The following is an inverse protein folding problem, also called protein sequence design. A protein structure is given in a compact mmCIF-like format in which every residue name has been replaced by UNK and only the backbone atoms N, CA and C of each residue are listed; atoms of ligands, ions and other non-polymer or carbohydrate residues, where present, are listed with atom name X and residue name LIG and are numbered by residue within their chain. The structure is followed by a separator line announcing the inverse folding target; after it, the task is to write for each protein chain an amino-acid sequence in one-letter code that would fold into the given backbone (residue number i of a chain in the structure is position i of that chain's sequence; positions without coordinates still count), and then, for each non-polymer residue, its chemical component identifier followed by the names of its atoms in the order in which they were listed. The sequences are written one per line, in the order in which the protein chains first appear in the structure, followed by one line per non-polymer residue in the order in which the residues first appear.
data_IF_575968511245
#
_entry.id   IF_575968511245
#
_cell.length_a   1.000
_cell.length_b   1.000
_cell.length_c   1.000
_cell.angle_alpha   90.00
_cell.angle_beta   90.00
_cell.angle_gamma   90.00
#
_symmetry.space_group_name_H-M   'P 1'
#
loop_
_entity.id
_entity.type
_entity.pdbx_description
1 polymer ?
#
# COMPACT_ATOMS: atom_id res chain seq x y z
N UNK A 1 -21.52 -41.52 -18.22
CA UNK A 1 -20.41 -41.28 -16.68
C UNK A 1 -19.53 -41.12 -17.05
N UNK A 2 -18.52 -41.50 -17.91
CA UNK A 2 -16.74 -41.98 -18.22
C UNK A 2 -16.34 -40.27 -17.68
N UNK A 3 -16.42 -39.37 -18.82
CA UNK A 3 -16.06 -38.15 -18.86
C UNK A 3 -15.69 -37.60 -17.84
N UNK A 4 -16.61 -37.39 -16.63
CA UNK A 4 -16.45 -36.88 -15.39
C UNK A 4 -15.65 -37.36 -14.30
N UNK A 5 -15.53 -38.88 -14.58
CA UNK A 5 -14.33 -39.48 -14.23
C UNK A 5 -12.91 -38.91 -14.76
N UNK A 6 -12.94 -39.20 -15.95
CA UNK A 6 -11.50 -38.78 -16.61
C UNK A 6 -11.14 -37.10 -16.22
N UNK A 7 -11.97 -36.24 -16.18
CA UNK A 7 -11.71 -35.00 -15.44
C UNK A 7 -10.59 -34.92 -13.95
N UNK A 8 -11.56 -36.11 -13.36
CA UNK A 8 -11.31 -35.54 -12.12
C UNK A 8 -10.11 -37.10 -11.63
N UNK A 9 -9.59 -37.61 -12.00
CA UNK A 9 -8.43 -38.37 -12.48
C UNK A 9 -6.95 -37.65 -12.92
N UNK A 10 -7.69 -36.62 -14.10
CA UNK A 10 -6.73 -35.79 -14.53
C UNK A 10 -6.27 -34.96 -13.72
N UNK A 11 -6.86 -34.17 -12.66
CA UNK A 11 -6.90 -33.19 -11.99
C UNK A 11 -5.90 -33.72 -10.46
N UNK A 12 -6.25 -35.39 -10.18
CA UNK A 12 -5.48 -35.95 -9.43
C UNK A 12 -3.94 -36.36 -9.59
N UNK A 13 -3.44 -35.69 -10.71
CA UNK A 13 -1.94 -35.57 -10.36
C UNK A 13 -1.51 -35.87 -8.80
N UNK A 14 -0.22 -36.59 -8.70
CA UNK A 14 0.69 -36.50 -7.53
C UNK A 14 0.95 -35.46 -7.10
N UNK A 15 -0.12 -34.76 -5.83
CA UNK A 15 0.52 -33.84 -5.47
C UNK A 15 1.61 -33.55 -4.38
N UNK A 16 2.84 -33.75 -5.21
CA UNK A 16 3.80 -33.54 -4.31
C UNK A 16 4.13 -32.14 -3.77
N UNK A 17 3.67 -32.20 -2.47
CA UNK A 17 3.26 -30.69 -1.73
C UNK A 17 4.35 -30.44 -1.22
N UNK A 18 6.00 -30.49 -1.76
CA UNK A 18 7.11 -30.56 -1.19
C UNK A 18 7.23 -28.73 -1.15
N UNK A 19 6.29 -28.17 -0.70
CA UNK A 19 6.33 -26.60 -0.50
C UNK A 19 7.59 -26.17 0.37
N UNK A 20 8.44 -26.87 0.68
CA UNK A 20 9.78 -26.73 1.52
C UNK A 20 10.55 -26.04 0.43
N UNK A 21 10.94 -26.68 -0.70
CA UNK A 21 11.57 -25.89 -1.69
C UNK A 21 10.75 -25.26 -2.76
N UNK A 22 9.73 -25.22 -3.04
CA UNK A 22 9.08 -24.53 -4.15
C UNK A 22 8.58 -22.84 -3.42
N UNK A 23 8.45 -22.76 -2.67
CA UNK A 23 7.87 -21.43 -1.59
C UNK A 23 9.55 -20.70 -1.63
N UNK A 24 10.32 -21.18 -0.40
CA UNK A 24 11.70 -20.74 -0.72
C UNK A 24 11.93 -20.01 -1.78
N UNK A 25 12.39 -21.10 -2.94
CA UNK A 25 12.50 -20.80 -4.40
C UNK A 25 11.71 -19.31 -4.89
N UNK A 26 10.21 -19.54 -5.01
CA UNK A 26 9.98 -18.34 -5.56
C UNK A 26 9.66 -16.80 -5.01
N UNK A 27 9.98 -17.01 -3.31
CA UNK A 27 10.06 -16.01 -2.58
C UNK A 27 11.75 -14.98 -3.06
N UNK A 28 12.96 -15.89 -3.15
CA UNK A 28 14.19 -15.32 -3.35
C UNK A 28 13.89 -15.20 -4.85
N UNK A 29 13.38 -15.75 -6.21
CA UNK A 29 13.16 -15.24 -7.27
C UNK A 29 12.71 -13.77 -7.58
N UNK A 30 11.33 -13.93 -7.06
CA UNK A 30 10.59 -12.50 -6.41
C UNK A 30 11.06 -11.74 -5.68
N UNK A 31 11.82 -11.51 -4.58
CA UNK A 31 12.58 -10.90 -3.58
C UNK A 31 13.71 -10.64 -4.83
N UNK A 32 14.56 -10.98 -5.59
CA UNK A 32 15.23 -10.28 -6.24
C UNK A 32 15.19 -9.71 -7.55
N UNK A 33 14.15 -10.16 -8.51
CA UNK A 33 13.37 -9.12 -9.53
C UNK A 33 13.08 -8.01 -8.80
N UNK A 34 12.54 -7.56 -7.60
CA UNK A 34 11.86 -6.51 -6.70
C UNK A 34 13.63 -5.43 -6.41
N UNK A 35 14.39 -5.99 -6.25
CA UNK A 35 15.20 -5.52 -6.02
C UNK A 35 15.83 -5.15 -7.13
N UNK A 36 16.08 -5.19 -7.98
CA UNK A 36 16.04 -5.14 -9.41
C UNK A 36 15.36 -3.75 -9.99
N UNK A 37 14.37 -4.42 -9.75
CA UNK A 37 13.36 -3.18 -10.36
C UNK A 37 13.01 -1.70 -9.76
N UNK A 38 13.30 -1.58 -8.32
CA UNK A 38 13.44 -0.78 -7.28
C UNK A 38 14.51 -0.30 -7.71
N UNK A 39 15.56 -1.00 -7.89
CA UNK A 39 17.38 0.03 -8.11
C UNK A 39 16.76 0.80 -9.34
N UNK A 40 16.78 0.09 -10.71
CA UNK A 40 15.78 0.89 -11.76
C UNK A 40 14.82 2.41 -12.10
N UNK A 41 13.97 2.08 -11.17
CA UNK A 41 12.91 2.61 -11.48
C UNK A 41 12.36 3.82 -10.44
N UNK A 42 12.40 2.69 -9.44
CA UNK A 42 12.45 4.06 -7.69
C UNK A 42 13.49 4.84 -7.43
N UNK A 43 12.91 6.37 -7.44
CA UNK A 43 13.68 7.55 -7.33
C UNK A 43 12.72 7.61 -5.60
N UNK A 44 13.22 8.62 -4.72
CA UNK A 44 12.56 8.91 -3.83
C UNK A 44 12.31 10.62 -4.24
N UNK A 45 10.97 11.44 -3.80
CA UNK A 45 10.86 12.75 -3.85
C UNK A 45 11.72 13.35 -3.20
N UNK A 46 11.83 14.69 -3.42
CA UNK A 46 12.84 16.02 -2.88
C UNK A 46 12.73 16.11 -1.66
N UNK A 47 11.10 15.68 -1.12
CA UNK A 47 10.27 15.74 0.56
C UNK A 47 10.72 14.75 0.63
N UNK A 48 10.73 13.65 0.63
CA UNK A 48 11.41 12.25 1.36
C UNK A 48 12.55 11.96 1.26
N UNK A 49 13.76 12.58 1.28
CA UNK A 49 15.10 12.12 0.90
C UNK A 49 15.54 12.97 1.68
N UNK A 50 16.50 11.54 2.34
CA UNK A 50 17.25 12.09 3.62
C UNK A 50 17.79 13.23 3.59
N UNK A 51 18.50 13.69 2.63
CA UNK A 51 19.10 15.13 2.55
C UNK A 51 18.14 16.54 2.59
N UNK A 52 16.61 16.39 2.85
CA UNK A 52 15.58 17.25 3.62
C UNK A 52 16.38 17.95 4.82
N UNK A 53 17.09 17.98 5.13
CA UNK A 53 17.56 18.80 6.19
C UNK A 53 18.82 19.81 5.73
N UNK A 54 19.05 19.85 4.46
CA UNK A 54 20.03 20.48 3.88
C UNK A 54 19.22 21.45 2.76
N UNK A 55 18.29 20.81 1.87
CA UNK A 55 16.93 21.28 1.68
C UNK A 55 16.49 22.55 2.19
N UNK A 56 15.77 22.11 3.17
CA UNK A 56 14.99 23.51 4.25
C UNK A 56 16.03 24.05 4.92
N UNK A 57 17.59 24.34 4.57
CA UNK A 57 18.44 25.08 5.11
C UNK A 57 18.44 26.36 3.83
N UNK A 58 18.55 25.71 2.73
CA UNK A 58 18.64 26.38 1.83
C UNK A 58 17.42 27.27 0.95
N UNK A 59 16.43 26.89 1.26
CA UNK A 59 14.60 27.70 1.14
C UNK A 59 14.20 28.01 1.80
N UNK A 60 15.03 28.11 2.82
CA UNK A 60 14.54 29.25 4.31
C UNK A 60 12.87 28.73 4.94
N UNK A 61 12.82 27.48 4.84
CA UNK A 61 11.50 26.58 4.81
C UNK A 61 11.20 26.85 6.71
N UNK A 62 10.41 27.48 7.34
CA UNK A 62 10.16 27.49 8.56
C UNK A 62 10.10 26.58 9.44
N UNK A 63 8.96 25.51 8.87
CA UNK A 63 8.67 24.18 9.79
C UNK A 63 8.28 22.98 9.25
N UNK A 64 9.07 21.98 9.80
CA UNK A 64 8.79 20.71 9.49
C UNK A 64 7.57 19.90 9.32
N UNK A 65 6.29 21.18 9.23
CA UNK A 65 4.69 20.17 9.35
C UNK A 65 4.27 20.79 8.18
N UNK A 66 4.98 21.58 7.05
CA UNK A 66 4.46 22.01 5.96
C UNK A 66 5.31 21.06 4.55
N UNK A 67 6.33 20.22 5.47
CA UNK A 67 6.56 18.75 4.73
C UNK A 67 5.62 17.99 4.61
N UNK A 68 4.65 17.13 3.28
CA UNK A 68 4.07 16.47 2.93
C UNK A 68 4.18 15.14 3.75
N UNK A 69 5.04 14.46 3.78
CA UNK A 69 5.76 13.73 4.31
C UNK A 69 5.54 12.98 5.77
N UNK A 70 6.16 14.62 6.50
CA UNK A 70 5.35 14.29 7.99
C UNK A 70 3.97 14.53 8.49
N UNK A 71 3.54 14.93 7.37
CA UNK A 71 2.18 15.37 8.03
C UNK A 71 1.24 14.09 7.64
N UNK A 72 2.04 13.67 6.39
CA UNK A 72 0.90 12.11 6.12
C UNK A 72 1.18 10.63 6.65
N UNK A 73 2.65 10.89 7.29
CA UNK A 73 2.85 9.72 8.19
C UNK A 73 2.46 9.13 9.04
N UNK A 74 1.83 9.89 10.62
CA UNK A 74 0.92 8.99 11.17
C UNK A 74 -0.27 8.22 10.31
N UNK A 75 -1.17 9.11 9.50
CA UNK A 75 -1.95 8.70 8.54
C UNK A 75 -1.74 7.07 8.22
N UNK A 76 -0.26 6.85 7.34
CA UNK A 76 0.30 5.84 6.55
C UNK A 76 0.51 4.95 7.98
N UNK A 77 0.81 5.47 9.27
CA UNK A 77 0.76 4.41 10.16
C UNK A 77 -0.36 3.31 10.45
N UNK A 78 -1.12 4.29 10.60
CA UNK A 78 -2.54 3.70 10.95
C UNK A 78 -3.19 2.87 9.86
N UNK A 79 -3.00 3.45 8.72
CA UNK A 79 -3.41 1.90 7.70
C UNK A 79 -2.38 0.76 7.53
N UNK A 80 -1.23 1.00 7.60
CA UNK A 80 -0.10 -0.45 7.96
C UNK A 80 -0.70 -0.93 8.90
N UNK A 81 -0.83 -0.41 10.27
CA UNK A 81 -1.14 -1.66 11.09
C UNK A 81 -2.73 -1.98 10.95
N UNK A 82 -3.49 -2.14 10.45
CA UNK A 82 -4.65 -2.12 10.03
C UNK A 82 -4.37 -3.20 8.77
N UNK A 83 -3.52 -2.62 8.25
CA UNK A 83 -2.72 -4.04 6.70
C UNK A 83 -2.11 -5.42 7.67
N UNK A 84 -1.75 -5.33 8.56
CA UNK A 84 -0.39 -5.96 9.34
C UNK A 84 -1.26 -6.76 10.75
N UNK A 85 -1.52 -5.83 11.26
CA UNK A 85 -2.24 -6.47 12.99
C UNK A 85 -3.53 -6.49 12.26
N UNK A 86 -4.42 -5.28 11.77
CA UNK A 86 -5.83 -5.74 11.74
C UNK A 86 -6.44 -7.02 11.02
N UNK A 87 -6.14 -6.81 9.85
CA UNK A 87 -6.26 -8.22 8.69
C UNK A 87 -5.99 -9.05 9.11
N UNK A 88 -4.50 -9.17 9.79
CA UNK A 88 -4.08 -10.49 10.16
C UNK A 88 -4.54 -11.34 11.32
N UNK A 89 -5.05 -10.53 12.32
CA UNK A 89 -5.07 -10.99 13.95
C UNK A 89 -6.89 -11.50 13.24
N UNK A 90 -8.19 -10.31 12.82
CA UNK A 90 -8.83 -10.63 12.34
C UNK A 90 -9.15 -12.19 11.81
N UNK A 91 -8.39 -12.57 10.70
CA UNK A 91 -7.96 -14.06 9.90
C UNK A 91 -7.61 -14.89 10.58
N UNK A 92 -7.61 -15.18 12.39
CA UNK A 92 -7.24 -15.65 13.18
C UNK A 92 -8.25 -16.41 14.12
N UNK A 93 -9.95 -16.12 13.37
CA UNK A 93 -10.83 -16.50 14.37
C UNK A 93 -10.84 -18.37 13.72
N UNK A 94 -9.76 -18.71 12.94
CA UNK A 94 -9.89 -20.22 13.34
C UNK A 94 -9.17 -20.95 13.78
N UNK A 95 -9.56 -21.46 14.60
CA UNK A 95 -8.94 -22.21 15.77
C UNK A 95 -8.20 -23.51 15.28
N UNK A 96 -7.91 -23.94 14.35
CA UNK A 96 -6.44 -24.81 13.77
C UNK A 96 -5.79 -24.04 12.46
N UNK A 97 -5.96 -22.62 12.32
CA UNK A 97 -5.25 -21.83 11.29
C UNK A 97 -5.27 -20.52 11.25
N UNK A 98 -5.17 -20.53 12.75
CA UNK A 98 -4.19 -18.77 13.50
C UNK A 98 -3.04 -18.69 12.89
N UNK A 99 -2.35 -19.62 12.80
CA UNK A 99 -1.04 -19.29 12.51
C UNK A 99 -0.50 -18.92 11.25
N UNK A 100 -1.54 -19.88 10.18
CA UNK A 100 -1.56 -19.78 9.19
C UNK A 100 -2.02 -18.43 8.27
N UNK A 101 -2.78 -17.88 8.90
CA UNK A 101 -4.03 -16.51 9.02
C UNK A 101 -2.50 -15.48 8.98
N UNK A 102 -2.19 -15.35 9.98
CA UNK A 102 -1.14 -13.93 10.29
C UNK A 102 -0.12 -14.55 9.38
N UNK A 103 0.15 -15.60 9.45
CA UNK A 103 1.58 -15.98 8.14
C UNK A 103 1.65 -15.22 6.94
N UNK A 104 0.21 -16.28 6.50
CA UNK A 104 0.49 -15.37 5.22
C UNK A 104 -0.23 -14.46 4.64
N UNK A 105 -0.86 -13.36 5.97
CA UNK A 105 -1.28 -12.04 5.59
C UNK A 105 0.00 -11.40 5.57
N UNK A 106 1.43 -11.57 6.65
CA UNK A 106 2.42 -10.77 6.11
C UNK A 106 2.97 -11.31 5.26
N UNK A 107 2.78 -12.24 4.62
CA UNK A 107 3.71 -12.49 3.06
C UNK A 107 2.88 -11.70 2.27
N UNK A 108 1.43 -11.74 2.02
CA UNK A 108 0.60 -10.63 0.96
C UNK A 108 0.88 -9.46 1.43
N UNK A 109 1.01 -8.95 2.77
CA UNK A 109 0.99 -7.76 2.54
C UNK A 109 3.03 -7.24 2.25
N UNK A 110 3.52 -7.99 2.66
CA UNK A 110 5.25 -7.73 2.00
C UNK A 110 5.53 -7.70 0.90
N UNK A 111 4.94 -9.02 0.34
CA UNK A 111 4.82 -9.01 -1.39
C UNK A 111 3.97 -7.80 -2.16
N UNK A 112 2.90 -7.48 -1.66
CA UNK A 112 2.05 -7.31 -2.15
C UNK A 112 2.04 -5.78 -2.17
N UNK A 113 2.84 -4.74 -1.16
CA UNK A 113 3.36 -3.70 -1.02
C UNK A 113 4.50 -2.98 -1.74
N UNK A 114 5.48 -4.14 -2.39
CA UNK A 114 6.22 -3.58 -2.91
C UNK A 114 6.28 -3.73 -4.78
N UNK A 115 4.82 -4.65 -5.23
CA UNK A 115 4.80 -4.36 -6.05
C UNK A 115 3.10 -3.95 -5.96
N UNK A 116 2.63 -3.28 -5.69
CA UNK A 116 1.45 -2.65 -5.74
C UNK A 116 2.26 -0.74 -6.03
N UNK A 117 3.61 -0.43 -5.37
CA UNK A 117 4.30 0.66 -5.07
C UNK A 117 5.22 0.79 -7.05
N UNK A 118 5.22 -0.41 -7.50
CA UNK A 118 5.91 -0.44 -8.97
C UNK A 118 4.41 -0.37 -10.33
N UNK A 119 3.60 -1.26 -9.47
CA UNK A 119 2.56 -1.15 -10.79
C UNK A 119 1.52 0.14 -10.47
N UNK A 120 1.36 1.16 -9.29
CA UNK A 120 0.54 2.52 -9.48
C UNK A 120 1.69 2.99 -10.17
N UNK A 121 3.06 3.08 -9.80
CA UNK A 121 4.25 4.14 -9.96
C UNK A 121 4.17 4.07 -11.66
N UNK A 122 3.93 2.94 -12.08
CA UNK A 122 3.69 2.85 -13.44
C UNK A 122 2.74 3.61 -14.53
N UNK A 123 1.72 3.29 -13.51
CA UNK A 123 0.45 4.32 -14.15
C UNK A 123 -0.14 5.83 -13.85
N UNK A 124 0.74 5.89 -12.36
CA UNK A 124 0.47 7.85 -12.20
C UNK A 124 2.13 8.15 -11.82
N UNK A 125 3.55 7.73 -11.63
CA UNK A 125 4.20 8.65 -11.53
C UNK A 125 5.32 8.13 -12.75
N UNK A 126 5.17 8.03 -14.04
CA UNK A 126 6.12 8.07 -14.96
C UNK A 126 6.37 9.55 -15.17
N UNK A 127 7.24 10.39 -14.54
CA UNK A 127 8.10 11.11 -15.30
C UNK A 127 8.86 11.19 -16.54
N UNK A 128 8.83 12.46 -16.93
CA UNK A 128 9.71 12.76 -18.18
C UNK A 128 11.00 11.76 -18.12
N UNK A 129 11.51 11.52 -17.59
CA UNK A 129 12.76 10.79 -17.07
C UNK A 129 12.74 9.18 -16.73
N UNK A 130 11.23 8.57 -17.07
CA UNK A 130 11.62 7.24 -17.26
C UNK A 130 11.36 6.55 -15.39
N UNK A 131 11.44 8.02 -14.44
CA UNK A 131 11.71 7.26 -13.17
C UNK A 131 9.99 7.63 -12.02
N UNK A 132 10.52 6.64 -11.26
CA UNK A 132 8.98 6.31 -10.62
C UNK A 132 9.40 7.68 -8.89
N UNK A 133 8.72 8.63 -8.87
CA UNK A 133 9.18 9.23 -7.29
C UNK A 133 8.30 8.54 -6.45
N UNK A 134 8.88 8.21 -5.38
CA UNK A 134 7.90 7.45 -4.28
C UNK A 134 7.75 8.80 -3.35
N UNK A 135 7.04 9.41 -2.54
CA UNK A 135 6.18 10.14 -1.61
C UNK A 135 5.52 8.93 -0.61
N UNK A 136 5.28 9.57 0.44
CA UNK A 136 4.33 8.82 1.82
C UNK A 136 2.68 8.84 0.94
N UNK A 137 2.34 9.54 0.23
CA UNK A 137 1.23 9.49 -0.18
C UNK A 137 1.14 8.08 -1.21
N UNK A 138 1.81 7.84 -1.87
CA UNK A 138 2.30 6.65 -2.96
C UNK A 138 2.40 5.30 -1.92
N UNK A 139 2.83 5.30 -0.43
CA UNK A 139 2.99 4.06 0.18
C UNK A 139 1.75 3.59 0.75
N UNK A 140 0.84 4.84 0.90
CA UNK A 140 -0.65 5.05 1.45
C UNK A 140 -1.56 4.11 0.75
N UNK A 141 -1.55 4.69 -0.60
CA UNK A 141 -1.90 4.08 -2.12
C UNK A 141 -2.01 2.82 -2.27
N UNK A 142 -0.37 2.00 -1.69
CA UNK A 142 -0.51 0.83 -2.19
C UNK A 142 -0.82 -0.38 -1.09
N UNK A 143 -1.01 0.30 0.42
CA UNK A 143 -1.77 0.05 1.78
C UNK A 143 -3.14 -0.64 1.47
N UNK A 144 -3.50 0.74 0.78
CA UNK A 144 -4.79 0.23 0.14
C UNK A 144 -5.26 -1.21 -0.96
N UNK A 145 -4.09 -0.73 -1.72
CA UNK A 145 -4.34 -1.64 -2.83
C UNK A 145 -4.50 -3.55 -2.28
N UNK A 146 -3.15 -3.15 -1.13
CA UNK A 146 -3.44 -4.40 -0.10
C UNK A 146 -4.20 -4.80 0.28
N UNK A 147 -4.69 -4.25 0.89
CA UNK A 147 -5.91 -4.20 1.67
C UNK A 147 -7.58 -4.91 1.01
N UNK A 148 -7.22 -4.37 -0.64
CA UNK A 148 -8.43 -5.05 -1.19
C UNK A 148 -7.77 -6.54 -1.66
N UNK A 149 -6.49 -7.45 -1.35
CA UNK A 149 -6.00 -8.70 -1.54
C UNK A 149 -6.00 -9.11 -0.72
N UNK A 150 -6.04 -8.73 0.61
CA UNK A 150 -6.43 -8.87 1.86
C UNK A 150 -8.06 -9.60 2.09
N UNK A 151 -9.18 -8.90 1.49
CA UNK A 151 -10.07 -8.90 1.69
C UNK A 151 -10.83 -10.40 0.84
N UNK A 152 -10.28 -10.52 -0.49
CA UNK A 152 -9.87 -11.57 -1.04
C UNK A 152 -9.12 -12.87 -0.59
N UNK A 153 -8.28 -12.52 0.24
CA UNK A 153 -7.37 -13.44 1.09
C UNK A 153 -8.86 -13.94 2.02
N UNK A 154 -9.10 -12.97 2.65
CA UNK A 154 -10.19 -13.57 3.94
C UNK A 154 -11.51 -14.78 3.09
N UNK A 155 -11.62 -14.42 1.73
CA UNK A 155 -12.61 -15.11 1.11
C UNK A 155 -12.15 -16.80 0.96
N UNK A 156 -10.85 -17.19 0.68
CA UNK A 156 -9.88 -17.48 -0.07
C UNK A 156 -9.42 -18.40 1.38
N UNK A 157 -9.50 -18.47 2.89
CA UNK A 157 -8.71 -18.85 3.76
C UNK A 157 -8.82 -20.11 4.61
N UNK A 158 -7.62 -20.80 4.36
CA UNK A 158 -8.15 -22.26 4.84
C UNK A 158 -8.15 -23.09 3.46
N UNK A 159 -8.11 -22.87 2.55
CA UNK A 159 -8.11 -23.56 1.05
C UNK A 159 -6.98 -23.24 0.33
N UNK A 160 -6.41 -22.17 0.31
CA UNK A 160 -5.20 -22.16 -0.51
C UNK A 160 -3.53 -22.29 -0.18
N UNK A 161 -3.07 -22.56 -1.11
CA UNK A 161 -1.73 -22.75 -0.95
C UNK A 161 -0.85 -21.59 -0.81
N UNK A 162 0.40 -21.47 -0.47
CA UNK A 162 0.61 -20.34 0.07
C UNK A 162 1.52 -19.62 -1.64
N UNK A 163 2.05 -20.64 -2.67
CA UNK A 163 2.46 -19.80 -3.88
C UNK A 163 1.11 -19.82 -4.52
N UNK A 164 -0.27 -20.21 -4.30
CA UNK A 164 -1.28 -19.46 -4.85
C UNK A 164 -1.77 -18.13 -4.65
N UNK A 165 -1.59 -17.83 -3.00
CA UNK A 165 -1.99 -16.73 -2.74
C UNK A 165 -0.86 -15.43 -3.18
N UNK A 166 0.77 -16.05 -3.37
CA UNK A 166 1.48 -15.20 -4.33
C UNK A 166 0.96 -14.64 -5.58
N UNK A 167 0.36 -15.99 -6.43
CA UNK A 167 -0.33 -15.61 -7.75
C UNK A 167 -1.50 -14.91 -7.84
N UNK A 168 -2.52 -14.83 -6.49
CA UNK A 168 -3.64 -13.53 -6.65
C UNK A 168 -3.08 -12.40 -5.88
N UNK A 169 -2.24 -12.43 -5.48
CA UNK A 169 -1.60 -11.03 -4.81
C UNK A 169 -1.06 -10.23 -6.37
N UNK A 170 -0.35 -10.90 -7.17
CA UNK A 170 0.79 -10.49 -8.16
C UNK A 170 -0.71 -9.98 -9.42
N UNK A 171 -1.57 -10.59 -9.41
CA UNK A 171 -3.20 -10.60 -10.37
C UNK A 171 -3.90 -9.57 -9.47
N UNK A 172 -4.40 -9.80 -8.16
CA UNK A 172 -4.68 -8.38 -7.71
C UNK A 172 -4.46 -7.55 -7.97
N UNK A 173 -3.14 -6.96 -7.45
CA UNK A 173 -2.71 -5.62 -7.35
C UNK A 173 -2.42 -4.98 -8.97
N UNK A 174 -2.13 -5.94 -10.17
CA UNK A 174 -1.89 -5.28 -11.12
C UNK A 174 -3.28 -5.02 -11.71
N UNK A 175 -4.68 -5.60 -11.08
CA UNK A 175 -6.15 -5.29 -11.73
C UNK A 175 -6.38 -4.55 -11.05
N UNK A 176 -5.98 -4.07 -9.81
CA UNK A 176 -6.28 -2.78 -8.73
C UNK A 176 -5.60 -1.68 -9.45
N UNK A 177 -4.66 -1.68 -9.67
CA UNK A 177 -3.99 -1.03 -10.11
C UNK A 177 -4.31 -0.17 -11.72
N UNK A 178 -4.74 -1.45 -12.61
CA UNK A 178 -5.95 -0.59 -13.63
C UNK A 178 -6.96 -0.45 -13.55
N UNK A 179 -7.86 -0.99 -12.65
CA UNK A 179 -9.09 -0.38 -12.58
C UNK A 179 -9.02 1.17 -11.83
N UNK A 180 -7.73 1.28 -10.98
CA UNK A 180 -7.89 2.75 -10.57
C UNK A 180 -7.38 3.89 -11.88
N UNK A 181 -6.60 3.08 -12.51
CA UNK A 181 -6.19 4.12 -13.88
C UNK A 181 -7.12 4.09 -15.01
N UNK A 182 -8.08 3.30 -14.85
CA UNK A 182 -9.21 3.50 -15.76
C UNK A 182 -10.38 4.33 -15.34
N UNK A 183 -10.39 4.46 -13.87
CA UNK A 183 -11.68 5.22 -13.09
C UNK A 183 -10.96 6.72 -13.59
N UNK A 184 -9.77 6.91 -12.93
CA UNK A 184 -9.18 8.52 -13.04
C UNK A 184 -9.19 8.78 -14.90
N UNK A 185 -8.15 8.01 -15.46
CA UNK A 185 -8.19 8.39 -16.62
C UNK A 185 -9.88 8.30 -17.77
N UNK A 186 -10.12 7.15 -17.92
CA UNK A 186 -11.38 7.08 -18.74
C UNK A 186 -12.86 7.95 -17.99
N UNK A 187 -12.75 7.42 -16.78
CA UNK A 187 -14.37 8.10 -16.04
C UNK A 187 -14.53 9.68 -15.78
N UNK A 188 -13.29 9.88 -15.95
CA UNK A 188 -12.93 11.43 -15.53
C UNK A 188 -13.72 12.39 -14.14
N UNK A 189 -14.20 10.93 -13.73
CA UNK A 189 -14.84 11.02 -11.89
C UNK A 189 -13.61 12.32 -10.92
N UNK A 190 -13.57 13.05 -11.52
CA UNK A 190 -12.92 14.25 -10.09
C UNK A 190 -13.39 13.37 -8.75
N UNK A 191 -11.82 13.06 -8.35
CA UNK A 191 -12.43 12.49 -6.51
C UNK A 191 -12.91 13.72 -5.52
N UNK A 192 -14.49 13.25 -6.21
CA UNK A 192 -15.07 14.39 -4.94
C UNK A 192 -15.81 13.09 -4.02
N UNK A 193 -14.64 13.93 -2.81
CA UNK A 193 -15.09 13.81 -1.55
C UNK A 193 -15.38 12.30 -1.02
N UNK A 194 -15.77 10.88 -1.56
CA UNK A 194 -16.51 9.64 -1.20
C UNK A 194 -15.11 8.92 -1.02
N UNK A 195 -14.24 8.85 -1.63
CA UNK A 195 -13.00 8.23 -1.90
C UNK A 195 -11.56 8.14 -1.20
N UNK A 196 -11.55 9.15 -0.93
CA UNK A 196 -10.17 10.07 -0.48
C UNK A 196 -10.32 9.00 1.00
N UNK A 197 -9.51 8.48 1.55
CA UNK A 197 -9.74 7.36 2.76
C UNK A 197 -9.41 8.46 3.77
N UNK A 198 -10.56 8.46 4.27
CA UNK A 198 -10.66 9.12 5.49
C UNK A 198 -9.55 9.94 6.18
N UNK A 199 -8.81 9.44 6.58
CA UNK A 199 -7.23 9.79 6.53
C UNK A 199 -6.98 11.15 5.77
N UNK A 200 -7.36 11.65 4.61
CA UNK A 200 -6.87 13.07 3.86
C UNK A 200 -8.12 13.77 4.53
N UNK A 201 -8.98 13.65 4.40
CA UNK A 201 -10.37 14.89 4.42
C UNK A 201 -9.96 14.77 6.73
N UNK A 202 -9.09 14.25 7.73
CA UNK A 202 -9.05 14.06 8.41
C UNK A 202 -7.45 15.15 9.22
N UNK A 203 -6.49 15.20 7.66
CA UNK A 203 -5.53 15.61 7.59
C UNK A 203 -5.83 16.98 7.40
N UNK A 204 -6.52 17.23 6.05
CA UNK A 204 -6.84 18.77 5.86
C UNK A 204 -7.53 19.41 6.58
N UNK A 205 -8.88 18.72 7.60
CA UNK A 205 -9.13 19.71 8.26
C UNK A 205 -8.01 19.67 9.87
N UNK A 206 -7.34 18.89 10.45
CA UNK A 206 -6.19 19.26 11.03
C UNK A 206 -5.47 20.23 10.56
N UNK A 207 -5.27 20.35 9.50
CA UNK A 207 -4.19 21.45 8.52
C UNK A 207 -5.10 22.79 8.88
N UNK A 208 -6.38 22.95 8.50
CA UNK A 208 -7.30 24.21 8.63
C UNK A 208 -6.98 24.40 10.60
N UNK A 209 -7.78 23.64 10.87
CA UNK A 209 -8.12 23.68 12.41
C UNK A 209 -6.11 24.31 13.14
N UNK A 210 -5.11 23.95 12.71
CA UNK A 210 -3.81 24.30 13.20
C UNK A 210 -3.50 26.00 12.73
N UNK A 211 -3.61 26.08 11.33
CA UNK A 211 -3.95 27.39 10.44
C UNK A 211 -4.84 28.73 11.31
N UNK A 212 -6.04 27.84 11.96
CA UNK A 212 -6.92 28.93 12.98
C UNK A 212 -6.19 29.14 14.02
N UNK A 213 -5.56 28.03 14.85
CA UNK A 213 -5.04 28.49 15.81
C UNK A 213 -4.20 29.21 15.50
N UNK A 214 -3.81 29.19 14.96
CA UNK A 214 -1.86 29.62 14.16
C UNK A 214 -2.38 31.27 14.30
N UNK A 215 -3.51 31.72 13.14
CA UNK A 215 -4.13 32.99 13.71
C UNK A 215 -4.80 33.66 14.75
N UNK A 216 -5.36 32.83 15.46
CA UNK A 216 -5.80 33.46 16.66
C UNK A 216 -4.50 33.56 18.06
N UNK A 217 -3.15 33.34 17.69
CA UNK A 217 -2.57 33.55 18.56
C UNK A 217 -1.53 35.14 18.12
N UNK A 218 -2.01 35.51 16.74
CA UNK A 218 -1.39 36.45 16.12
C UNK A 218 -1.84 37.57 16.05
N UNK A 219 -2.97 37.56 16.16
CA UNK A 219 -4.26 38.83 16.94
C UNK A 219 -3.38 39.42 18.07
N UNK A 220 -2.76 40.87 17.84
CA UNK A 220 -2.38 41.30 18.92
C UNK A 220 -3.42 41.34 19.72
N UNK A 221 -3.44 41.44 21.51
CA UNK A 221 -3.92 41.94 22.07
C UNK A 221 -4.08 43.33 22.37
N UNK A 222 -4.83 43.95 21.92
CA UNK A 222 -5.24 45.13 21.65
C UNK A 222 -5.71 45.91 22.81
N UNK A 223 -4.58 46.24 23.48
CA UNK A 223 -4.27 48.01 24.32
C UNK A 223 -5.49 48.16 24.81
N UNK A 224 -5.12 47.91 26.57
CA UNK A 224 -6.13 48.49 27.15
C UNK A 224 -7.12 49.63 26.92
N UNK A 225 -8.30 49.66 26.73
CA UNK A 225 -9.54 50.52 27.04
C UNK A 225 -9.06 51.41 28.56
N UNK A 226 -8.21 52.16 28.71
CA UNK A 226 -8.42 53.97 29.83
C UNK A 226 -9.76 54.12 29.68
#
# INVERSE_FOLDING_TARGET
MGAVQSFRDMCDGTKNTNVHFSLPAVCVVWQTAMIILFGIFIRYDEESDPHWAEHKKNHNISSDIENDFYFRYPSFQDVHVMIFVGFGFLMTFLKRYSFGGVGFNFLIAAFGLQWALLMQGWFHSLGTDGKITIGIENLINADFCVAGCLIAYGALLGKVSPVQLMVLTLFGITLFAVEEFIILTVIHVPEDEESIPQILQYNNHMRNKDIADTNFTMEPVGRSRS
#
